data_IF_628337488777
#
_entry.id   IF_628337488777
#
_cell.length_a   1.000
_cell.length_b   1.000
_cell.length_c   1.000
_cell.angle_alpha   90.00
_cell.angle_beta   90.00
_cell.angle_gamma   90.00
#
_symmetry.space_group_name_H-M   'P 1'
#
loop_
_entity.id
_entity.type
_entity.pdbx_description
1 polymer ?
#
# COMPACT_ATOMS: atom_id res chain seq x y z
N UNK A 1 -8.28 7.39 -33.85
CA UNK A 1 -9.38 6.48 -33.19
C UNK A 1 -10.19 6.80 -33.16
N UNK A 2 -11.72 6.25 -33.83
CA UNK A 2 -12.95 7.20 -33.99
C UNK A 2 -13.58 7.06 -32.62
N UNK A 3 -14.46 7.62 -32.69
CA UNK A 3 -15.99 7.72 -31.74
C UNK A 3 -16.35 6.51 -31.35
N UNK A 4 -16.57 5.76 -32.25
CA UNK A 4 -17.02 4.50 -32.13
C UNK A 4 -16.34 3.34 -31.92
N UNK A 5 -15.21 3.28 -32.43
CA UNK A 5 -14.36 2.88 -31.66
C UNK A 5 -14.10 2.85 -29.89
N UNK A 6 -14.05 4.31 -29.55
CA UNK A 6 -13.81 4.70 -27.88
C UNK A 6 -14.98 4.08 -26.97
N UNK A 7 -16.15 4.26 -27.63
CA UNK A 7 -17.18 4.05 -27.32
C UNK A 7 -17.18 2.43 -27.13
N UNK A 8 -17.10 1.47 -27.83
CA UNK A 8 -16.57 -0.08 -28.29
C UNK A 8 -16.00 -0.56 -26.81
N UNK A 9 -14.39 0.36 -26.49
CA UNK A 9 -13.65 0.06 -25.81
C UNK A 9 -14.07 0.72 -24.07
N UNK A 10 -15.00 1.84 -24.20
CA UNK A 10 -15.73 1.58 -22.96
C UNK A 10 -16.76 0.52 -22.47
N UNK A 11 -17.36 -0.04 -23.68
CA UNK A 11 -18.63 -1.01 -23.13
C UNK A 11 -17.64 -2.32 -22.63
N UNK A 12 -16.63 -2.52 -23.58
CA UNK A 12 -15.28 -3.65 -23.09
C UNK A 12 -14.73 -3.48 -22.14
N UNK A 13 -14.42 -2.35 -21.60
CA UNK A 13 -13.60 -2.19 -20.02
C UNK A 13 -14.95 -2.08 -19.30
N UNK A 14 -16.20 -1.82 -19.05
CA UNK A 14 -17.25 -1.98 -17.85
C UNK A 14 -17.69 -3.39 -17.96
N UNK A 15 -17.38 -4.27 -19.11
CA UNK A 15 -17.90 -5.47 -19.03
C UNK A 15 -16.92 -6.73 -18.46
N UNK A 16 -15.86 -6.19 -18.60
CA UNK A 16 -15.14 -6.61 -17.76
C UNK A 16 -15.04 -6.41 -16.87
N UNK A 17 -14.91 -5.43 -16.20
CA UNK A 17 -15.17 -4.88 -14.60
C UNK A 17 -16.33 -5.79 -13.66
N UNK A 18 -17.39 -5.55 -14.64
CA UNK A 18 -18.38 -6.45 -13.90
C UNK A 18 -18.17 -8.32 -14.01
N UNK A 19 -17.56 -8.18 -14.99
CA UNK A 19 -16.89 -10.70 -14.50
C UNK A 19 -16.14 -10.23 -13.33
N UNK A 20 -14.96 -9.85 -13.21
CA UNK A 20 -14.16 -9.12 -12.26
C UNK A 20 -14.81 -9.31 -10.91
N UNK A 21 -15.90 -8.76 -10.62
CA UNK A 21 -16.48 -7.87 -9.52
C UNK A 21 -17.52 -9.36 -9.00
N UNK A 22 -17.79 -10.23 -9.90
CA UNK A 22 -18.31 -11.52 -9.84
C UNK A 22 -17.53 -12.84 -9.65
N UNK A 23 -16.25 -12.48 -10.22
CA UNK A 23 -15.02 -13.72 -9.55
C UNK A 23 -14.49 -13.15 -7.83
N UNK A 24 -14.20 -11.96 -7.78
CA UNK A 24 -14.16 -11.38 -6.19
C UNK A 24 -15.10 -11.95 -5.20
N UNK A 25 -16.66 -12.07 -5.92
CA UNK A 25 -17.31 -12.14 -4.82
C UNK A 25 -17.38 -14.05 -4.27
N UNK A 26 -17.10 -15.06 -5.24
CA UNK A 26 -17.08 -16.16 -4.76
C UNK A 26 -16.04 -17.09 -4.25
N UNK A 27 -14.94 -15.83 -4.55
CA UNK A 27 -13.57 -16.35 -3.60
C UNK A 27 -14.29 -16.32 -1.79
N UNK A 28 -15.01 -15.28 -1.30
CA UNK A 28 -15.31 -14.68 -0.50
C UNK A 28 -16.05 -15.69 0.91
N UNK A 29 -16.78 -16.70 0.45
CA UNK A 29 -17.89 -17.54 0.57
C UNK A 29 -17.09 -18.56 1.29
N UNK A 30 -16.08 -19.50 1.78
CA UNK A 30 -15.59 -20.36 2.35
C UNK A 30 -14.61 -19.61 4.05
N UNK A 31 -15.04 -20.40 4.94
CA UNK A 31 -14.22 -20.41 5.95
C UNK A 31 -14.79 -19.23 6.85
N UNK A 32 -15.31 -19.25 7.89
CA UNK A 32 -15.47 -18.66 9.44
C UNK A 32 -15.53 -19.68 10.36
N UNK A 33 -14.79 -19.77 10.97
CA UNK A 33 -14.41 -20.26 12.51
C UNK A 33 -13.33 -19.65 13.07
N UNK A 34 -14.05 -19.35 14.42
CA UNK A 34 -13.85 -18.73 15.74
C UNK A 34 -12.92 -19.41 16.55
N UNK A 35 -11.80 -18.43 17.00
CA UNK A 35 -11.34 -18.86 18.43
C UNK A 35 -11.22 -17.62 19.37
N UNK A 36 -12.08 -17.91 20.64
CA UNK A 36 -12.49 -16.99 21.31
C UNK A 36 -10.64 -16.89 22.56
N UNK A 37 -10.17 -15.67 23.03
CA UNK A 37 -9.49 -15.87 24.00
C UNK A 37 -9.27 -14.93 24.72
N UNK A 38 -9.85 -14.78 26.37
CA UNK A 38 -9.75 -13.36 26.78
C UNK A 38 -8.49 -13.49 27.51
N UNK A 39 -7.88 -12.55 27.90
CA UNK A 39 -7.24 -12.18 28.64
C UNK A 39 -6.58 -11.01 29.20
N UNK A 40 -6.55 -10.29 30.16
CA UNK A 40 -6.71 -9.37 31.28
C UNK A 40 -5.86 -8.43 31.20
N UNK A 41 -6.34 -6.31 31.55
CA UNK A 41 -5.78 -5.39 31.52
C UNK A 41 -4.85 -5.87 32.67
N UNK A 42 -3.88 -4.74 32.21
CA UNK A 42 -2.55 -4.18 33.60
C UNK A 42 -2.01 -2.99 32.46
N UNK A 43 -2.15 -1.89 33.19
CA UNK A 43 -1.78 -0.80 33.04
C UNK A 43 -0.49 -0.23 33.49
N UNK A 44 0.45 -0.03 32.91
CA UNK A 44 2.07 0.86 33.25
C UNK A 44 2.09 2.12 32.61
N UNK A 45 1.71 2.67 33.19
CA UNK A 45 2.06 4.45 32.80
C UNK A 45 3.55 4.72 32.99
N UNK A 46 4.27 4.79 31.61
CA UNK A 46 5.80 5.77 31.86
C UNK A 46 5.86 6.72 31.16
N UNK A 47 5.45 7.68 31.45
CA UNK A 47 6.10 9.53 31.21
C UNK A 47 7.75 9.31 30.92
N UNK A 48 7.79 9.51 29.60
CA UNK A 48 9.11 10.34 29.56
C UNK A 48 9.01 11.00 29.06
N UNK A 49 9.49 12.46 30.14
CA UNK A 49 10.13 13.69 29.80
C UNK A 49 11.64 13.80 28.62
N UNK A 50 11.13 13.94 27.74
CA UNK A 50 12.13 14.80 26.66
C UNK A 50 11.90 15.93 26.22
N UNK A 51 12.66 16.87 27.21
CA UNK A 51 12.45 18.19 25.58
C UNK A 51 12.90 18.22 24.54
N UNK A 52 11.71 18.58 23.67
CA UNK A 52 11.79 18.61 22.19
C UNK A 52 11.15 19.94 21.65
N UNK A 53 12.16 20.45 21.02
CA UNK A 53 11.81 22.13 20.47
C UNK A 53 11.12 21.31 19.12
N UNK A 54 10.16 21.20 19.65
CA UNK A 54 9.67 20.09 18.09
C UNK A 54 7.78 20.50 17.79
N UNK A 55 7.69 20.28 16.55
CA UNK A 55 6.14 20.57 16.28
C UNK A 55 5.25 19.47 17.07
N UNK A 56 4.28 20.00 17.51
CA UNK A 56 2.91 19.32 18.00
C UNK A 56 2.08 18.76 17.23
N UNK A 57 2.29 16.92 16.82
CA UNK A 57 1.38 16.17 15.81
C UNK A 57 0.49 15.78 16.97
N UNK A 58 -0.72 15.32 16.49
CA UNK A 58 -1.13 15.02 17.37
C UNK A 58 -2.11 14.05 16.79
N UNK A 59 -2.58 12.94 17.05
CA UNK A 59 -3.53 11.87 16.55
C UNK A 59 -4.93 11.88 17.08
N UNK A 60 -5.57 12.17 16.17
CA UNK A 60 -7.34 12.35 17.11
C UNK A 60 -7.94 10.67 16.72
N UNK A 61 -9.17 11.15 17.14
CA UNK A 61 -10.17 10.05 17.15
C UNK A 61 -10.49 9.55 15.96
N UNK A 62 -10.41 7.99 15.40
CA UNK A 62 -10.72 7.93 14.40
C UNK A 62 -12.47 7.91 13.96
N UNK A 63 -12.93 8.55 14.89
CA UNK A 63 -14.71 8.25 14.47
C UNK A 63 -14.80 9.78 13.77
N UNK A 64 -14.02 10.80 13.79
CA UNK A 64 -14.15 12.14 13.27
C UNK A 64 -13.87 11.61 11.25
N UNK A 65 -12.99 10.96 11.19
CA UNK A 65 -12.33 10.63 9.83
C UNK A 65 -13.74 9.89 9.10
N UNK A 66 -14.57 9.04 9.80
CA UNK A 66 -15.63 8.17 9.73
C UNK A 66 -16.86 9.20 9.56
N UNK A 67 -17.31 10.15 10.44
CA UNK A 67 -18.06 11.36 10.42
C UNK A 67 -18.11 11.99 9.50
N UNK A 68 -16.65 12.27 9.13
CA UNK A 68 -16.37 12.95 7.39
C UNK A 68 -16.84 12.31 6.24
N UNK A 69 -15.89 10.91 6.38
CA UNK A 69 -17.19 9.98 5.09
C UNK A 69 -18.14 10.06 5.04
N UNK A 70 -18.79 9.83 6.50
CA UNK A 70 -20.44 10.07 6.47
C UNK A 70 -21.58 11.41 5.47
N UNK A 71 -20.21 12.01 5.99
CA UNK A 71 -21.02 13.38 5.30
C UNK A 71 -20.92 13.48 4.22
N UNK A 72 -20.21 12.90 3.00
CA UNK A 72 -20.20 12.35 1.89
C UNK A 72 -20.98 11.51 1.45
N UNK A 73 -21.42 10.78 2.59
CA UNK A 73 -22.40 9.79 2.03
C UNK A 73 -21.69 8.20 1.31
N UNK A 74 -20.59 8.76 2.41
CA UNK A 74 -19.80 6.59 2.76
C UNK A 74 -20.31 6.54 3.55
N UNK A 75 -20.58 5.57 3.58
CA UNK A 75 -20.42 4.63 5.08
C UNK A 75 -18.99 3.67 5.50
N UNK A 76 -18.80 3.35 6.57
CA UNK A 76 -17.95 2.53 6.85
C UNK A 76 -18.54 1.00 7.71
N UNK A 77 -18.28 0.41 6.95
CA UNK A 77 -18.65 -0.78 7.89
C UNK A 77 -17.91 -1.82 8.86
N UNK A 78 -17.32 -2.24 8.05
CA UNK A 78 -15.58 -2.17 8.81
C UNK A 78 -14.45 -1.60 8.85
N UNK A 79 -13.53 -1.93 9.86
CA UNK A 79 -12.33 -1.50 9.77
C UNK A 79 -11.24 -1.95 11.17
N UNK A 80 -9.89 -1.75 11.08
CA UNK A 80 -9.39 -2.76 12.17
C UNK A 80 -9.37 -1.54 13.06
N UNK A 81 -9.53 -0.80 13.96
CA UNK A 81 -8.93 0.08 15.10
C UNK A 81 -7.56 -0.23 15.35
N UNK A 82 -7.06 0.81 15.26
CA UNK A 82 -5.52 1.11 15.53
C UNK A 82 -4.43 -0.57 15.59
N UNK A 83 -4.13 -0.68 14.40
CA UNK A 83 -3.28 -1.61 14.09
C UNK A 83 -2.22 -2.22 15.75
N UNK A 84 -2.16 -3.25 16.07
CA UNK A 84 -0.90 -3.31 16.96
C UNK A 84 0.33 -3.46 15.97
N UNK A 85 0.99 -2.61 15.60
CA UNK A 85 2.37 -2.42 15.25
C UNK A 85 2.89 -3.88 15.23
N UNK A 86 3.30 -4.97 13.93
CA UNK A 86 4.28 -5.81 14.19
C UNK A 86 5.49 -4.83 13.43
N UNK A 87 6.03 -4.43 14.90
CA UNK A 87 7.39 -4.06 14.01
C UNK A 87 8.33 -4.58 13.20
N UNK A 88 8.40 -5.82 13.13
CA UNK A 88 9.01 -6.74 12.46
C UNK A 88 8.41 -6.93 10.71
N UNK A 89 7.05 -6.66 10.62
CA UNK A 89 6.55 -6.97 9.57
C UNK A 89 6.98 -5.13 9.31
N UNK A 90 6.79 -4.28 9.34
CA UNK A 90 6.95 -2.59 8.95
C UNK A 90 8.21 -2.37 8.91
N UNK A 91 8.93 -2.80 9.50
CA UNK A 91 10.32 -2.51 9.18
C UNK A 91 10.76 -3.22 7.69
N UNK A 92 10.19 -4.03 7.48
CA UNK A 92 10.68 -4.92 5.83
C UNK A 92 9.48 -4.30 5.43
N UNK A 93 7.99 -4.09 4.96
CA UNK A 93 7.55 -3.58 4.18
C UNK A 93 8.60 -1.57 3.85
N UNK A 94 9.00 -1.29 4.89
CA UNK A 94 10.08 0.14 5.35
C UNK A 94 10.90 0.16 4.15
N UNK A 95 11.80 -0.73 4.74
CA UNK A 95 12.69 -1.06 3.99
C UNK A 95 12.41 -1.60 2.32
N UNK A 96 11.24 -2.22 2.30
CA UNK A 96 10.95 -2.90 0.84
C UNK A 96 10.58 -1.66 -0.30
N UNK A 97 9.69 -0.66 0.34
CA UNK A 97 9.36 0.65 -0.47
C UNK A 97 11.04 1.35 -0.79
N UNK A 98 11.92 1.85 0.68
CA UNK A 98 12.85 2.75 0.49
C UNK A 98 13.73 2.15 -0.55
N UNK A 99 14.18 1.02 -0.75
CA UNK A 99 14.91 -0.15 -1.36
C UNK A 99 14.04 -0.25 -2.57
N UNK A 100 13.37 -0.43 -2.93
CA UNK A 100 12.31 -0.63 -4.34
C UNK A 100 13.16 -1.11 -5.01
N UNK A 101 13.92 -0.12 -5.97
CA UNK A 101 14.82 -0.11 -7.14
C UNK A 101 16.29 -0.76 -7.08
N UNK A 102 16.46 -1.31 -5.78
CA UNK A 102 17.29 -2.28 -5.58
C UNK A 102 17.12 -3.83 -5.41
N UNK A 103 15.71 -4.01 -5.00
CA UNK A 103 14.84 -5.28 -4.33
C UNK A 103 14.25 -5.54 -5.74
N UNK A 104 13.96 -4.68 -6.67
CA UNK A 104 12.85 -5.17 -7.41
C UNK A 104 12.74 -6.37 -8.16
N UNK A 105 14.19 -6.64 -8.87
CA UNK A 105 14.55 -7.66 -9.11
C UNK A 105 14.05 -9.01 -8.46
N UNK A 106 14.59 -9.57 -7.30
CA UNK A 106 14.37 -10.23 -6.11
C UNK A 106 12.55 -10.44 -5.75
N UNK A 107 12.28 -9.54 -5.49
CA UNK A 107 10.86 -9.38 -4.89
C UNK A 107 9.92 -9.47 -6.53
N UNK A 108 10.13 -9.30 -7.54
CA UNK A 108 9.40 -9.77 -8.75
C UNK A 108 9.55 -11.27 -8.48
N UNK A 109 10.77 -11.65 -8.58
CA UNK A 109 10.96 -13.08 -8.43
C UNK A 109 10.18 -14.19 -7.58
N UNK A 110 10.25 -13.38 -6.19
CA UNK A 110 9.21 -13.83 -5.14
C UNK A 110 8.31 -14.04 -5.41
N UNK A 111 7.48 -13.11 -5.62
CA UNK A 111 6.41 -12.96 -5.80
C UNK A 111 5.82 -14.23 -7.12
N UNK A 112 6.43 -14.06 -8.40
CA UNK A 112 6.27 -15.04 -9.37
C UNK A 112 6.27 -16.95 -8.87
N UNK A 113 6.99 -16.60 -7.98
CA UNK A 113 7.12 -17.96 -7.27
C UNK A 113 6.15 -18.31 -6.00
N UNK A 114 5.46 -17.39 -5.38
CA UNK A 114 4.45 -17.48 -4.01
C UNK A 114 3.34 -18.87 -4.95
N UNK A 115 2.81 -18.68 -6.12
CA UNK A 115 2.07 -19.84 -6.37
C UNK A 115 2.54 -21.36 -6.71
N UNK A 116 3.87 -21.26 -7.00
CA UNK A 116 4.54 -22.42 -7.88
C UNK A 116 5.18 -23.61 -6.84
N UNK A 117 5.23 -24.99 -6.76
CA UNK A 117 5.58 -25.60 -5.96
C UNK A 117 7.16 -25.73 -5.82
N UNK A 118 8.01 -25.30 -7.10
CA UNK A 118 9.40 -25.08 -6.66
C UNK A 118 9.57 -23.87 -5.80
N UNK A 119 11.28 -23.65 -5.31
CA UNK A 119 11.86 -22.57 -5.42
C UNK A 119 12.61 -21.77 -6.62
N UNK A 120 13.08 -20.71 -6.50
CA UNK A 120 13.81 -20.54 -7.98
C UNK A 120 15.39 -20.51 -7.48
N UNK A 121 15.65 -19.59 -8.75
CA UNK A 121 17.35 -19.46 -8.72
C UNK A 121 17.66 -17.73 -9.27
N UNK A 122 17.69 -16.92 -8.95
CA UNK A 122 18.19 -15.56 -9.62
C UNK A 122 19.78 -15.38 -9.42
N UNK A 123 19.87 -15.00 -10.94
CA UNK A 123 21.61 -14.54 -10.94
C UNK A 123 21.39 -13.42 -10.81
N UNK A 124 22.62 -12.59 -10.15
CA UNK A 124 23.04 -11.13 -9.78
C UNK A 124 24.06 -10.72 -10.03
N UNK A 125 24.93 -11.98 -11.10
CA UNK A 125 26.02 -11.58 -11.50
C UNK A 125 26.55 -10.07 -12.33
N UNK A 126 25.62 -9.83 -12.80
CA UNK A 126 25.42 -8.42 -13.48
C UNK A 126 25.40 -7.00 -12.65
N UNK A 127 24.31 -7.80 -11.23
CA UNK A 127 23.82 -6.27 -10.60
C UNK A 127 24.66 -5.95 -9.81
N UNK A 128 24.33 -4.14 -9.35
CA UNK A 128 25.44 -3.62 -8.57
C UNK A 128 25.54 -4.10 -7.29
N UNK A 129 26.59 -3.96 -6.63
CA UNK A 129 26.95 -4.26 -4.74
C UNK A 129 25.74 -3.93 -4.34
N UNK A 130 25.25 -2.97 -4.68
CA UNK A 130 23.38 -1.79 -3.94
C UNK A 130 22.79 -3.14 -3.53
N UNK A 131 22.53 -3.67 -5.58
CA UNK A 131 21.28 -4.64 -5.45
C UNK A 131 21.50 -5.83 -4.64
N UNK A 132 22.61 -6.46 -4.77
CA UNK A 132 23.42 -7.51 -4.15
C UNK A 132 23.13 -7.56 -2.81
N UNK A 133 23.31 -6.62 -2.11
CA UNK A 133 23.35 -6.31 -0.89
C UNK A 133 21.71 -6.57 -0.33
N UNK A 134 20.86 -5.38 -0.97
CA UNK A 134 19.23 -5.20 -0.69
C UNK A 134 18.64 -6.36 -1.07
N UNK A 135 18.76 -7.33 -2.15
CA UNK A 135 18.62 -8.66 -2.42
C UNK A 135 18.92 -9.80 -1.24
N UNK A 136 19.71 -9.51 -0.84
CA UNK A 136 20.14 -10.99 0.13
C UNK A 136 19.89 -10.50 1.61
N UNK A 137 19.23 -8.90 2.03
CA UNK A 137 19.25 -8.55 3.48
C UNK A 137 17.76 -8.80 3.37
N UNK A 138 16.81 -8.30 1.97
CA UNK A 138 15.35 -8.83 2.19
C UNK A 138 15.53 -10.81 2.30
N UNK A 139 15.74 -11.46 1.26
CA UNK A 139 15.91 -12.58 1.45
C UNK A 139 16.32 -13.12 3.17
N UNK A 140 17.09 -12.63 3.73
CA UNK A 140 17.40 -13.00 4.64
C UNK A 140 16.28 -12.94 5.68
N UNK A 141 15.71 -11.56 5.85
CA UNK A 141 15.31 -10.73 6.99
C UNK A 141 13.12 -11.85 6.33
N UNK A 142 12.81 -12.02 4.75
CA UNK A 142 11.99 -12.90 4.92
C UNK A 142 11.85 -14.31 5.36
N UNK A 143 13.56 -14.94 5.14
CA UNK A 143 13.61 -16.12 6.03
C UNK A 143 13.65 -16.43 7.59
N UNK A 144 14.30 -15.09 8.11
CA UNK A 144 14.48 -15.24 9.35
C UNK A 144 12.63 -14.93 9.90
N UNK A 145 11.38 -14.99 9.31
CA UNK A 145 10.13 -14.70 9.93
C UNK A 145 9.77 -15.99 9.08
N UNK A 146 9.94 -16.53 8.80
CA UNK A 146 9.44 -18.04 7.70
C UNK A 146 8.55 -17.71 6.25
N UNK A 147 8.59 -16.56 5.85
CA UNK A 147 7.91 -16.44 4.54
C UNK A 147 8.84 -16.77 3.40
N UNK A 148 10.25 -17.52 3.75
CA UNK A 148 10.34 -17.92 3.00
C UNK A 148 11.00 -19.33 3.87
N UNK A 149 10.76 -20.51 3.11
CA UNK A 149 11.29 -21.84 3.72
C UNK A 149 12.48 -22.23 3.46
N UNK A 150 13.37 -21.86 2.60
CA UNK A 150 14.78 -21.70 2.29
C UNK A 150 15.54 -20.63 1.47
N UNK A 151 16.76 -20.46 1.92
CA UNK A 151 17.03 -19.17 1.56
C UNK A 151 18.82 -19.71 1.90
N UNK A 152 19.55 -19.36 0.48
CA UNK A 152 21.02 -19.57 -0.06
C UNK A 152 21.52 -18.28 -0.43
N UNK A 153 22.41 -17.57 -0.55
CA UNK A 153 23.28 -16.87 -1.25
C UNK A 153 24.78 -17.68 -1.30
N UNK A 154 24.74 -17.96 -3.19
CA UNK A 154 26.35 -18.54 -3.68
C UNK A 154 27.11 -17.13 -4.06
N UNK A 155 28.16 -16.71 -3.32
CA UNK A 155 28.85 -15.56 -3.26
C UNK A 155 30.02 -15.89 -4.53
N UNK A 156 30.50 -15.14 -5.17
CA UNK A 156 31.22 -15.05 -6.08
C UNK A 156 32.14 -16.70 -6.35
N UNK A 157 32.20 -17.02 -7.36
CA UNK A 157 32.06 -16.18 -8.76
C UNK A 157 30.41 -16.58 -9.52
N UNK A 158 29.57 -17.04 -8.50
CA UNK A 158 28.28 -17.62 -9.05
C UNK A 158 27.36 -16.35 -8.53
N UNK A 159 26.95 -15.43 -7.89
CA UNK A 159 25.94 -14.54 -7.64
C UNK A 159 24.95 -15.06 -7.45
N UNK A 160 24.49 -15.75 -7.16
CA UNK A 160 23.01 -16.76 -6.96
C UNK A 160 22.35 -16.61 -5.52
N UNK A 161 21.43 -16.43 -5.85
CA UNK A 161 20.54 -16.68 -4.77
C UNK A 161 19.14 -17.56 -4.98
N UNK A 162 19.43 -18.82 -4.12
CA UNK A 162 18.41 -19.43 -4.06
C UNK A 162 17.31 -20.04 -2.74
N UNK A 163 15.88 -19.49 -3.01
CA UNK A 163 15.07 -19.50 -2.37
C UNK A 163 13.56 -20.56 -2.70
N UNK A 164 12.89 -20.45 -1.51
CA UNK A 164 11.70 -21.13 -1.59
C UNK A 164 10.54 -20.36 -0.93
N UNK A 165 9.74 -19.57 -1.79
CA UNK A 165 8.98 -18.71 -0.68
C UNK A 165 7.53 -19.84 0.13
N UNK A 166 7.32 -19.53 1.47
CA UNK A 166 6.70 -20.15 2.20
C UNK A 166 4.78 -19.71 1.19
N UNK A 167 3.80 -20.64 1.59
CA UNK A 167 2.67 -20.53 1.02
C UNK A 167 1.55 -19.83 2.16
N UNK A 168 2.18 -19.83 3.28
CA UNK A 168 1.10 -19.45 4.62
C UNK A 168 0.38 -18.03 4.58
N UNK A 169 -0.53 -18.03 4.85
CA UNK A 169 -1.68 -16.87 3.63
C UNK A 169 -0.74 -15.56 4.28
N UNK A 170 -0.48 -15.25 5.29
CA UNK A 170 0.09 -14.20 5.70
C UNK A 170 1.47 -13.81 5.29
N UNK A 171 2.48 -14.69 4.40
CA UNK A 171 3.14 -14.72 3.47
C UNK A 171 3.00 -14.24 2.44
N UNK A 172 2.12 -14.63 1.88
CA UNK A 172 1.49 -14.77 0.52
C UNK A 172 0.60 -12.77 0.58
N UNK A 173 -0.16 -12.90 1.61
CA UNK A 173 -0.98 -11.25 1.39
C UNK A 173 -0.22 -10.22 1.79
N UNK A 174 0.66 -10.64 2.60
CA UNK A 174 2.08 -9.62 2.72
C UNK A 174 3.08 -9.38 1.06
N UNK A 175 3.84 -10.24 0.45
CA UNK A 175 4.14 -10.11 -0.34
C UNK A 175 3.29 -9.86 -1.37
N UNK A 176 2.46 -9.90 -1.85
CA UNK A 176 1.20 -9.90 -3.13
C UNK A 176 0.23 -8.64 -2.80
N UNK A 177 0.82 -7.38 -1.39
CA UNK A 177 0.33 -5.99 -1.59
C UNK A 177 0.49 -5.43 -0.44
N UNK A 178 0.49 -6.11 0.87
CA UNK A 178 0.23 -5.37 2.11
C UNK A 178 1.50 -4.62 2.92
N UNK A 179 2.62 -5.19 1.96
CA UNK A 179 3.73 -4.23 2.22
C UNK A 179 4.20 -3.09 1.70
N UNK A 180 2.81 -2.73 0.95
CA UNK A 180 2.94 -1.40 0.17
C UNK A 180 2.42 -0.70 1.01
N UNK A 181 0.75 -1.23 1.32
CA UNK A 181 -0.44 -0.55 2.44
C UNK A 181 0.57 -0.34 3.72
N UNK A 182 1.60 -0.92 4.25
CA UNK A 182 2.36 -0.39 5.21
C UNK A 182 3.54 0.45 5.43
N UNK A 183 3.66 0.11 3.88
CA UNK A 183 5.15 1.32 3.57
C UNK A 183 4.30 2.83 3.33
N UNK A 184 3.06 2.50 2.42
CA UNK A 184 2.45 4.18 2.32
C UNK A 184 2.27 4.85 3.39
N UNK A 185 1.68 4.36 4.58
CA UNK A 185 0.97 4.07 5.97
C UNK A 185 2.51 5.10 6.54
N UNK A 186 3.32 4.54 6.75
CA UNK A 186 4.53 4.49 7.93
C UNK A 186 5.17 6.24 6.86
N UNK A 187 5.65 5.98 5.66
CA UNK A 187 5.62 7.62 4.83
C UNK A 187 4.81 8.40 5.00
N UNK A 188 3.86 8.33 5.03
CA UNK A 188 2.95 9.87 5.31
C UNK A 188 2.91 10.17 7.08
N UNK A 189 2.93 9.18 8.02
CA UNK A 189 3.53 9.48 9.18
C UNK A 189 3.96 10.06 9.46
N UNK A 190 5.71 9.55 8.92
CA UNK A 190 6.98 10.36 9.03
C UNK A 190 6.72 11.61 8.48
N UNK A 191 6.06 11.97 7.25
CA UNK A 191 6.30 12.60 6.80
C UNK A 191 5.55 14.29 7.23
N UNK A 192 4.41 13.95 7.97
CA UNK A 192 3.73 14.97 8.97
C UNK A 192 4.73 14.89 10.03
N UNK A 193 5.44 14.09 10.78
CA UNK A 193 6.27 14.41 11.84
C UNK A 193 7.40 15.11 11.50
N UNK A 194 7.73 15.16 9.95
CA UNK A 194 9.30 16.60 9.94
C UNK A 194 8.13 17.75 9.21
N UNK A 195 7.17 18.04 9.50
CA UNK A 195 6.39 19.28 9.05
C UNK A 195 7.07 20.18 10.36
N UNK A 196 7.02 21.80 10.11
CA UNK A 196 7.17 22.64 11.29
C UNK A 196 6.05 22.82 12.06
N UNK A 197 4.95 22.29 11.44
CA UNK A 197 3.22 22.80 12.12
C UNK A 197 2.82 22.20 12.69
N UNK A 198 1.96 22.30 13.59
CA UNK A 198 1.40 21.46 14.25
C UNK A 198 0.35 20.93 13.44
N UNK A 199 0.31 19.35 13.45
CA UNK A 199 -0.84 18.42 12.54
C UNK A 199 -1.73 17.57 13.74
N UNK A 200 -3.15 17.86 13.68
CA UNK A 200 -4.01 16.84 13.59
C UNK A 200 -4.13 15.72 12.68
N UNK A 201 -4.24 14.07 12.65
CA UNK A 201 -4.48 13.61 12.05
C UNK A 201 -4.90 12.46 12.30
N UNK A 202 -5.83 11.53 11.67
CA UNK A 202 -6.19 10.21 12.04
C UNK A 202 -6.00 9.43 10.63
N UNK A 203 -6.74 8.04 10.99
CA UNK A 203 -6.49 7.33 9.28
C UNK A 203 -7.30 5.91 9.64
N UNK A 204 -7.66 5.45 8.23
CA UNK A 204 -8.05 3.69 8.46
C UNK A 204 -7.26 3.03 7.26
N UNK A 205 -7.04 2.11 7.58
CA UNK A 205 -6.39 0.90 6.63
C UNK A 205 -7.07 0.38 6.58
N UNK A 206 -7.71 -0.59 5.04
CA UNK A 206 -8.31 -1.08 4.46
C UNK A 206 -9.62 -1.41 4.95
N UNK A 207 -10.38 0.36 4.92
CA UNK A 207 -11.89 -0.16 5.32
C UNK A 207 -12.34 -0.38 3.98
N UNK A 208 -13.64 -1.31 4.57
CA UNK A 208 -14.78 -1.67 4.33
C UNK A 208 -15.82 -0.47 3.86
N UNK A 209 -15.80 0.24 2.87
CA UNK A 209 -17.02 1.11 2.35
C UNK A 209 -17.82 0.77 1.72
N UNK A 210 -19.30 1.76 2.17
CA UNK A 210 -20.50 1.70 0.94
C UNK A 210 -20.41 2.96 0.62
N UNK A 211 -20.34 2.68 -0.62
CA UNK A 211 -20.01 4.30 -1.72
C UNK A 211 -21.64 4.75 -1.66
N UNK A 212 -21.52 5.87 -2.52
CA UNK A 212 -22.45 6.82 -2.66
C UNK A 212 -24.15 5.90 -3.47
N UNK A 213 -23.52 5.41 -4.22
CA UNK A 213 -24.05 4.40 -5.06
C UNK A 213 -24.69 3.46 -4.64
N UNK A 214 -24.55 2.47 -3.56
CA UNK A 214 -24.46 1.08 -2.56
C UNK A 214 -23.83 0.35 -2.48
N UNK A 215 -23.22 0.68 -3.76
CA UNK A 215 -21.67 -0.29 -4.04
C UNK A 215 -20.89 -0.90 -3.02
N UNK A 216 -20.40 -2.09 -2.38
CA UNK A 216 -19.07 -2.14 -1.83
C UNK A 216 -17.79 -2.00 -2.37
N UNK A 217 -16.88 -1.03 -1.67
CA UNK A 217 -15.41 -1.00 -1.68
C UNK A 217 -14.48 -0.96 -1.10
N UNK A 218 -13.47 -1.24 -0.81
CA UNK A 218 -12.42 -1.44 -0.34
C UNK A 218 -11.05 -0.27 -0.23
N UNK A 219 -10.50 0.87 0.82
CA UNK A 219 -9.72 1.56 0.06
C UNK A 219 -8.57 1.04 0.88
N UNK A 220 -7.22 1.37 0.34
CA UNK A 220 -5.98 1.03 1.25
C UNK A 220 -6.08 1.50 2.05
N UNK A 221 -5.24 2.88 1.93
CA UNK A 221 -4.91 3.65 2.57
C UNK A 221 -5.57 5.04 2.73
N UNK A 222 -6.70 5.78 4.14
CA UNK A 222 -7.12 6.76 4.19
C UNK A 222 -6.64 7.90 5.29
N UNK A 223 -7.00 8.75 5.25
CA UNK A 223 -6.12 9.67 6.63
C UNK A 223 -6.79 10.85 6.43
N UNK A 224 -7.17 11.31 7.56
CA UNK A 224 -7.71 12.48 7.76
C UNK A 224 -6.44 13.36 8.20
N UNK A 225 -6.20 15.06 7.71
CA UNK A 225 -5.06 15.70 8.24
C UNK A 225 -5.73 17.20 7.71
N UNK A 226 -5.62 17.34 9.33
CA UNK A 226 -6.07 19.10 9.54
C UNK A 226 -7.48 19.31 8.90
N UNK A 227 -8.22 18.55 8.19
CA UNK A 227 -9.36 17.90 8.19
C UNK A 227 -9.80 17.87 6.49
N UNK A 228 -8.80 17.41 5.97
CA UNK A 228 -8.67 17.18 4.60
C UNK A 228 -8.79 15.61 4.56
N UNK A 229 -9.48 15.23 3.44
CA UNK A 229 -9.28 13.62 3.46
C UNK A 229 -8.19 13.24 2.04
N UNK A 230 -7.31 12.67 2.59
CA UNK A 230 -6.24 11.65 1.49
C UNK A 230 -6.46 10.34 1.27
N UNK A 231 -6.63 10.07 0.36
CA UNK A 231 -7.26 8.43 0.24
C UNK A 231 -5.74 7.97 -0.91
N UNK A 232 -4.93 7.20 -0.19
CA UNK A 232 -3.62 6.50 -1.14
C UNK A 232 -3.94 4.85 -1.33
N UNK A 233 -3.96 4.45 -2.82
CA UNK A 233 -3.95 3.24 -3.30
C UNK A 233 -2.57 2.46 -3.25
N UNK A 234 -2.60 1.64 -3.13
CA UNK A 234 -1.17 0.69 -3.86
C UNK A 234 -1.48 -0.34 -4.48
N UNK A 235 -0.57 -0.29 -5.78
CA UNK A 235 -0.58 -1.26 -6.45
C UNK A 235 0.66 -1.54 -6.83
N UNK A 236 0.82 -3.62 -6.51
CA UNK A 236 2.38 -3.90 -6.83
C UNK A 236 2.11 -4.84 -8.05
N UNK A 237 1.14 -4.30 -9.39
CA UNK A 237 1.04 -5.55 -9.91
C UNK A 237 0.28 -4.69 -10.91
N UNK A 238 -0.39 -5.24 -12.11
CA UNK A 238 -1.07 -4.91 -13.51
C UNK A 238 -1.91 -3.47 -13.18
N UNK A 239 -1.81 -2.79 -13.05
CA UNK A 239 -2.98 -1.18 -12.76
C UNK A 239 -3.89 -0.64 -14.04
N UNK A 240 -3.10 -1.33 -15.06
CA UNK A 240 -4.05 -1.12 -15.91
C UNK A 240 -5.79 -1.22 -16.48
N UNK A 241 -5.98 -2.25 -15.56
CA UNK A 241 -7.74 -2.78 -15.47
C UNK A 241 -8.21 -2.21 -14.15
N UNK A 242 -7.38 -1.24 -13.61
CA UNK A 242 -8.21 -0.78 -11.76
C UNK A 242 -8.00 0.80 -12.19
N UNK A 243 -7.10 1.31 -12.38
CA UNK A 243 -6.78 3.10 -12.90
C UNK A 243 -8.19 3.70 -12.75
N UNK A 244 -9.29 3.15 -13.71
CA UNK A 244 -10.44 3.58 -14.01
C UNK A 244 -11.28 3.30 -12.83
N UNK A 245 -11.41 2.48 -12.44
CA UNK A 245 -11.89 2.03 -11.22
C UNK A 245 -12.06 3.28 -9.95
N UNK A 246 -10.64 3.60 -9.62
CA UNK A 246 -9.98 4.01 -8.77
C UNK A 246 -10.11 5.48 -9.08
N UNK A 247 -10.22 5.97 -9.98
CA UNK A 247 -10.32 7.33 -10.78
C UNK A 247 -11.83 7.72 -10.44
N UNK A 248 -12.79 6.76 -10.19
CA UNK A 248 -14.25 7.00 -10.25
C UNK A 248 -14.75 7.00 -8.66
N UNK A 249 -13.74 5.96 -7.56
CA UNK A 249 -14.12 6.30 -6.41
C UNK A 249 -13.74 7.68 -5.64
N UNK A 250 -12.43 7.59 -6.12
CA UNK A 250 -12.45 9.16 -6.02
C UNK A 250 -12.73 10.62 -6.20
N UNK A 251 -13.21 10.05 -7.52
CA UNK A 251 -14.56 11.02 -7.46
C UNK A 251 -15.67 11.25 -7.16
N UNK A 252 -16.20 9.65 -6.27
CA UNK A 252 -17.38 9.46 -5.53
C UNK A 252 -16.97 9.90 -3.99
N UNK A 253 -15.61 10.11 -3.60
CA UNK A 253 -15.01 10.30 -2.07
C UNK A 253 -14.71 11.76 -2.44
N UNK A 254 -15.37 12.59 -3.41
CA UNK A 254 -15.26 13.73 -3.87
C UNK A 254 -13.70 14.56 -3.50
N UNK A 255 -12.47 13.54 -3.87
CA UNK A 255 -11.28 13.90 -3.96
C UNK A 255 -10.58 14.32 -5.22
N UNK A 256 -9.90 15.69 -5.13
CA UNK A 256 -9.01 16.07 -6.39
C UNK A 256 -8.00 14.49 -6.09
N UNK A 257 -6.79 15.67 -7.66
CA UNK A 257 -5.48 14.94 -7.29
C UNK A 257 -4.44 15.07 -6.53
N UNK A 258 -4.57 16.36 -5.58
CA UNK A 258 -3.91 16.92 -4.95
C UNK A 258 -4.34 16.13 -3.62
N UNK A 259 -5.25 14.81 -3.40
CA UNK A 259 -6.46 14.17 -2.51
C UNK A 259 -6.39 12.81 -2.52
N UNK A 260 -5.90 11.83 -3.90
CA UNK A 260 -6.15 10.98 -4.21
C UNK A 260 -4.88 10.55 -4.82
N UNK A 261 -4.50 9.27 -4.40
CA UNK A 261 -2.85 9.04 -5.06
C UNK A 261 -2.83 7.52 -5.48
N UNK A 262 -2.16 6.90 -6.49
CA UNK A 262 -2.32 5.93 -6.85
C UNK A 262 -0.80 5.32 -6.66
N UNK A 263 -0.41 4.64 -5.95
CA UNK A 263 1.06 3.89 -5.50
C UNK A 263 1.58 2.83 -6.42
N UNK A 264 2.67 3.14 -7.38
CA UNK A 264 2.83 1.64 -8.38
C UNK A 264 4.14 0.71 -8.07
N UNK A 265 4.23 -0.24 -8.04
CA UNK A 265 5.40 -0.75 -8.30
C UNK A 265 5.99 -1.00 -9.49
N UNK A 266 4.87 -1.00 -10.74
CA UNK A 266 5.67 -0.92 -12.08
C UNK A 266 6.32 0.42 -12.35
N UNK A 267 7.51 -0.11 -13.31
CA UNK A 267 7.92 0.86 -13.93
C UNK A 267 7.45 1.41 -15.10
N UNK A 268 7.07 2.44 -15.12
CA UNK A 268 6.24 3.70 -16.02
C UNK A 268 7.38 4.59 -16.36
N UNK A 269 7.28 5.07 -17.64
CA UNK A 269 8.23 6.24 -17.52
C UNK A 269 7.62 7.88 -17.45
N UNK A 270 8.12 8.56 -16.98
CA UNK A 270 7.11 9.96 -16.39
C UNK A 270 6.42 10.47 -17.45
N UNK A 271 6.62 10.80 -18.82
CA UNK A 271 5.37 11.21 -19.84
C UNK A 271 4.15 10.13 -19.23
N UNK A 272 4.34 8.76 -19.48
CA UNK A 272 3.13 8.19 -18.93
C UNK A 272 2.31 8.41 -17.80
N UNK A 273 3.31 8.66 -16.75
CA UNK A 273 2.60 8.84 -15.38
C UNK A 273 1.76 9.91 -15.24
N UNK A 274 2.18 11.42 -16.35
CA UNK A 274 1.61 12.72 -16.23
C UNK A 274 0.47 12.33 -17.55
N UNK A 275 0.39 11.79 -18.00
CA UNK A 275 -0.80 10.92 -18.83
C UNK A 275 -1.89 10.73 -18.50
N UNK A 276 -1.32 9.16 -17.63
CA UNK A 276 -2.50 9.04 -16.48
C UNK A 276 -2.78 9.48 -15.35
N UNK A 277 -2.06 10.53 -14.71
CA UNK A 277 -2.51 11.64 -14.10
C UNK A 277 -3.44 12.32 -14.19
N UNK A 278 -3.56 13.25 -15.74
CA UNK A 278 -4.01 14.25 -15.91
C UNK A 278 -5.54 13.29 -16.61
N UNK A 279 -5.20 12.14 -17.04
CA UNK A 279 -6.23 11.61 -17.66
C UNK A 279 -7.58 10.89 -16.86
N UNK A 280 -7.18 10.68 -15.83
CA UNK A 280 -7.69 9.79 -14.20
C UNK A 280 -7.86 10.84 -13.34
N UNK A 281 -7.81 12.16 -13.35
CA UNK A 281 -8.01 13.13 -12.13
C UNK A 281 -7.51 12.70 -10.73
N UNK A 282 -6.31 11.97 -10.92
CA UNK A 282 -5.88 10.87 -9.59
C UNK A 282 -4.21 10.88 -9.60
N UNK A 283 -3.29 11.57 -8.92
CA UNK A 283 -1.88 11.58 -8.74
C UNK A 283 -1.23 9.84 -8.53
N UNK A 284 -1.08 9.45 -10.22
CA UNK A 284 0.08 8.44 -10.13
C UNK A 284 1.46 8.60 -9.88
N UNK A 285 2.04 8.06 -9.10
CA UNK A 285 3.86 8.27 -8.01
C UNK A 285 4.04 6.26 -8.15
N UNK A 286 4.92 6.70 -9.05
CA UNK A 286 5.41 5.09 -8.80
C UNK A 286 6.18 4.86 -6.72
N UNK A 287 6.71 3.77 -6.35
CA UNK A 287 6.99 3.36 -5.53
C UNK A 287 8.15 4.34 -4.86
N UNK A 288 9.03 4.22 -5.88
CA UNK A 288 10.24 4.87 -5.36
C UNK A 288 10.55 6.77 -4.82
N UNK A 289 8.75 7.40 -5.89
CA UNK A 289 8.90 8.84 -5.78
C UNK A 289 8.00 9.18 -4.42
N UNK A 290 7.52 8.37 -3.56
CA UNK A 290 6.33 8.01 -2.82
C UNK A 290 6.74 9.22 -1.83
N UNK A 291 8.10 9.14 -1.39
CA UNK A 291 8.33 10.17 -0.16
C UNK A 291 8.06 11.21 -0.47
N UNK A 292 9.18 11.57 -1.76
CA UNK A 292 9.63 12.97 -1.95
C UNK A 292 8.06 13.78 -2.77
N UNK A 293 7.11 12.71 -3.12
CA UNK A 293 5.93 13.35 -3.97
C UNK A 293 5.43 13.93 -2.37
N UNK A 294 5.02 12.92 -1.77
CA UNK A 294 4.06 12.95 -0.42
C UNK A 294 4.77 14.41 0.46
N UNK A 295 5.99 14.45 0.47
CA UNK A 295 6.44 15.72 1.69
C UNK A 295 5.95 16.83 0.74
N UNK A 296 6.05 16.85 -0.55
CA UNK A 296 6.00 18.00 -1.98
C UNK A 296 4.50 18.35 -1.53
N UNK A 297 3.73 17.36 -1.61
CA UNK A 297 2.42 17.50 -1.53
C UNK A 297 1.67 18.32 -0.30
N UNK A 298 2.03 17.96 0.53
CA UNK A 298 2.01 17.96 2.39
C UNK A 298 2.62 19.45 3.12
N UNK A 299 3.52 19.79 2.21
CA UNK A 299 4.30 21.04 2.41
C UNK A 299 3.66 21.97 1.64
N UNK A 300 2.77 22.00 0.28
CA UNK A 300 2.13 22.78 -0.37
C UNK A 300 0.85 22.64 0.10
N UNK A 301 0.28 22.07 0.59
CA UNK A 301 -1.03 21.82 1.15
C UNK A 301 -0.96 22.33 2.68
N UNK A 302 -0.18 22.37 3.29
CA UNK A 302 -0.56 22.15 5.12
C UNK A 302 0.52 23.93 5.11
N UNK A 303 1.57 24.35 4.41
CA UNK A 303 2.37 25.14 4.86
C UNK A 303 1.95 26.04 3.70
N UNK A 304 0.94 26.83 3.42
CA UNK A 304 0.78 28.32 3.09
C UNK A 304 1.18 29.72 3.41
#
# INVERSE_FOLDING_TARGET
MNEEEFLLLKNIASSLERIADSLEKNENNEVNDKFDVAVESSEDNHENADMDSGCSIKEIDVSILIDKLQEKNITVKTYVDSFQENTSLDNIAYFMGNRYKDIRKVYETIKRHLNKPNGFHLDLKNSTQSEISASCQLCTTLYDIAFLSEYKYDKSPRYFIHATPNKIPIAINFLTGHWLEVFIRKTIQDSLKSLPVAIEYTYLINPQIILPNGNDFELDVVFLINGEIYWVEGKTGNYQHYINKYSHVANMLNLDKNHSFLVLTDVINPNTIYILSKTFDMTIIPVEEFEEEIKYVFHENLMP
#
